data_IF_349048303758
#
_entry.id   IF_349048303758
#
_cell.length_a   1.000
_cell.length_b   1.000
_cell.length_c   1.000
_cell.angle_alpha   90.00
_cell.angle_beta   90.00
_cell.angle_gamma   90.00
#
_symmetry.space_group_name_H-M   'P 1'
#
loop_
_entity.id
_entity.type
_entity.pdbx_description
1 polymer ?
#
# COMPACT_ATOMS: atom_id res chain seq x y z
N UNK A 1 -22.10 0.30 17.69
CA UNK A 1 -20.18 1.49 18.37
C UNK A 1 -20.23 2.41 17.27
N UNK A 2 -20.99 3.43 17.97
CA UNK A 2 -20.78 5.05 17.65
C UNK A 2 -19.52 5.31 16.91
N UNK A 3 -19.03 6.28 15.77
CA UNK A 3 -17.44 6.33 15.79
C UNK A 3 -17.22 7.91 16.54
N UNK A 4 -16.18 7.41 18.23
CA UNK A 4 -16.07 8.80 18.28
C UNK A 4 -15.29 9.83 17.61
N UNK A 5 -15.90 11.04 17.98
CA UNK A 5 -15.06 12.15 17.44
C UNK A 5 -13.94 12.32 17.86
N UNK A 6 -13.07 12.73 17.05
CA UNK A 6 -11.43 13.05 17.18
C UNK A 6 -11.52 14.08 18.14
N UNK A 7 -10.28 13.92 18.91
CA UNK A 7 -10.02 14.91 19.75
C UNK A 7 -8.30 15.15 19.61
N UNK A 8 -8.07 16.01 20.19
CA UNK A 8 -6.23 16.66 20.76
C UNK A 8 -5.85 15.55 20.97
N UNK A 9 -4.70 14.64 20.86
CA UNK A 9 -3.73 13.66 21.15
C UNK A 9 -4.40 11.91 21.23
N UNK A 10 -5.68 12.31 20.24
CA UNK A 10 -5.85 11.19 19.55
C UNK A 10 -4.81 10.98 18.83
N UNK A 11 -4.82 9.19 18.46
CA UNK A 11 -3.81 8.53 17.67
C UNK A 11 -4.82 8.31 15.85
N UNK A 12 -4.12 8.82 15.19
CA UNK A 12 -4.63 8.53 13.76
C UNK A 12 -3.54 8.13 12.26
N UNK A 13 -3.93 7.37 11.71
CA UNK A 13 -3.03 7.10 10.77
C UNK A 13 -3.06 8.05 9.52
N UNK A 14 -1.51 8.17 9.54
CA UNK A 14 -1.19 9.08 8.04
C UNK A 14 -0.09 9.03 7.16
N UNK A 15 0.20 9.65 6.42
CA UNK A 15 1.47 9.71 5.30
C UNK A 15 2.30 10.46 5.95
N UNK A 16 3.98 9.83 6.55
CA UNK A 16 4.62 10.50 6.90
C UNK A 16 5.75 11.41 5.91
N UNK A 17 6.16 12.20 5.71
CA UNK A 17 6.63 12.82 4.50
C UNK A 17 8.01 12.29 4.78
N UNK A 18 8.70 11.95 6.37
CA UNK A 18 10.36 11.72 6.49
C UNK A 18 10.38 10.66 6.92
N UNK A 19 9.05 9.95 7.27
CA UNK A 19 9.20 7.74 7.21
C UNK A 19 8.88 7.16 5.57
N UNK A 20 8.23 8.42 5.02
CA UNK A 20 7.55 7.18 3.15
C UNK A 20 6.56 6.45 3.64
N UNK A 21 5.86 6.07 4.58
CA UNK A 21 5.20 5.30 4.83
C UNK A 21 3.62 5.79 5.79
N UNK A 22 2.70 5.22 5.89
CA UNK A 22 1.20 5.33 6.63
C UNK A 22 1.75 4.56 7.51
N UNK A 23 1.37 5.92 8.68
CA UNK A 23 1.97 4.72 10.12
C UNK A 23 0.89 5.96 11.38
N UNK A 24 1.32 5.54 12.67
CA UNK A 24 0.43 5.95 13.99
C UNK A 24 1.00 7.39 14.09
N UNK A 25 0.37 8.77 14.15
CA UNK A 25 0.57 9.82 14.39
C UNK A 25 -0.38 10.13 15.30
N UNK A 26 0.07 10.82 16.32
CA UNK A 26 -1.02 12.13 17.12
C UNK A 26 -1.40 13.34 16.56
N UNK A 27 -2.42 13.76 16.73
CA UNK A 27 -3.32 15.23 16.58
C UNK A 27 -2.86 16.29 17.73
N UNK A 28 -1.92 17.09 16.90
CA UNK A 28 -1.66 17.93 17.43
C UNK A 28 -1.93 19.45 17.27
N UNK A 29 -2.79 19.38 16.40
CA UNK A 29 -3.43 20.80 16.05
C UNK A 29 -4.56 20.03 15.11
N UNK A 30 -6.09 21.17 15.63
CA UNK A 30 -7.42 21.15 15.32
C UNK A 30 -8.07 22.07 14.94
N UNK A 31 -8.50 22.53 13.51
CA UNK A 31 -9.22 23.92 13.91
C UNK A 31 -10.87 23.31 13.42
N UNK A 32 -11.73 23.72 14.80
CA UNK A 32 -12.91 23.26 15.08
C UNK A 32 -12.90 21.58 15.03
N UNK A 33 -13.73 20.89 14.20
CA UNK A 33 -13.79 19.49 13.96
C UNK A 33 -12.85 18.55 13.14
N UNK A 34 -11.97 19.82 12.49
CA UNK A 34 -10.65 18.94 11.07
C UNK A 34 -9.06 19.10 11.76
N UNK A 35 -9.18 17.99 11.42
CA UNK A 35 -7.26 17.64 12.17
C UNK A 35 -6.56 18.12 10.73
N UNK A 36 -5.78 19.51 11.65
CA UNK A 36 -4.59 19.91 10.49
C UNK A 36 -3.18 19.76 10.96
N UNK A 37 -2.66 19.13 11.77
CA UNK A 37 -1.75 19.24 12.23
C UNK A 37 -1.37 17.90 12.82
N UNK A 38 -0.57 16.56 12.35
CA UNK A 38 -0.18 15.43 12.81
C UNK A 38 1.45 15.54 13.42
N UNK A 39 1.94 14.63 14.33
CA UNK A 39 3.20 14.43 14.86
C UNK A 39 3.16 13.13 14.23
N UNK A 40 4.04 12.39 14.01
CA UNK A 40 4.65 10.90 13.90
C UNK A 40 5.24 10.26 15.21
N UNK A 41 4.58 9.17 15.56
CA UNK A 41 5.17 8.58 16.50
C UNK A 41 6.50 8.10 16.93
N UNK A 42 6.76 7.81 15.34
CA UNK A 42 8.08 6.97 15.40
C UNK A 42 8.94 7.70 14.98
N UNK A 43 9.11 8.99 14.08
CA UNK A 43 9.99 10.22 13.61
C UNK A 43 10.02 11.15 14.23
N UNK A 44 9.01 11.67 14.80
CA UNK A 44 8.71 12.42 16.01
C UNK A 44 8.25 14.12 15.19
N UNK A 45 8.36 14.05 13.90
CA UNK A 45 8.57 15.22 12.74
C UNK A 45 6.82 15.46 12.88
N UNK A 46 6.79 16.92 12.97
CA UNK A 46 5.06 17.43 12.52
C UNK A 46 5.09 17.55 11.09
N UNK A 47 3.90 17.38 10.74
CA UNK A 47 3.38 17.77 9.18
C UNK A 47 1.59 18.21 9.42
N UNK A 48 1.41 18.58 8.20
CA UNK A 48 0.20 18.90 7.96
C UNK A 48 -0.18 17.27 7.91
N UNK A 49 -1.46 16.90 8.18
CA UNK A 49 -2.25 15.93 7.88
C UNK A 49 -2.78 15.96 6.49
N UNK A 50 -2.79 14.60 5.92
CA UNK A 50 -2.60 14.34 4.18
C UNK A 50 -3.71 13.13 4.28
N UNK A 51 -4.95 12.68 5.31
CA UNK A 51 -5.90 12.14 5.43
C UNK A 51 -5.26 10.73 4.81
N UNK A 52 -4.00 10.06 4.95
CA UNK A 52 -3.43 9.04 4.43
C UNK A 52 -3.70 9.12 3.29
N UNK A 53 -3.87 10.44 2.33
CA UNK A 53 -3.49 9.57 1.23
C UNK A 53 -1.79 9.81 0.70
N UNK A 54 -1.02 8.32 0.18
CA UNK A 54 -0.29 8.18 -0.53
C UNK A 54 -0.19 9.33 -1.23
N UNK A 55 1.36 9.43 -2.02
CA UNK A 55 1.67 10.72 -3.35
C UNK A 55 1.20 9.98 -4.10
N UNK A 56 0.82 11.05 -5.37
CA UNK A 56 0.58 10.10 -6.51
C UNK A 56 1.80 9.23 -7.52
N UNK A 57 1.44 8.07 -7.47
CA UNK A 57 2.36 7.86 -8.52
C UNK A 57 3.17 8.36 -9.51
N UNK A 58 3.95 8.75 -9.90
CA UNK A 58 4.60 9.76 -10.75
C UNK A 58 4.98 9.06 -11.86
N UNK A 59 4.05 7.88 -12.44
CA UNK A 59 4.34 6.76 -13.54
C UNK A 59 3.76 7.52 -14.86
N UNK A 60 3.23 8.45 -14.74
CA UNK A 60 2.82 8.78 -16.14
C UNK A 60 3.74 10.09 -16.80
N UNK A 61 4.66 10.73 -16.18
CA UNK A 61 5.78 11.26 -16.58
C UNK A 61 6.87 11.02 -17.20
N UNK A 62 7.38 9.49 -16.80
CA UNK A 62 8.60 9.42 -17.76
C UNK A 62 8.33 8.35 -18.74
N UNK A 63 6.78 8.36 -19.60
CA UNK A 63 6.91 7.69 -20.62
C UNK A 63 7.49 7.90 -21.98
N UNK A 64 7.01 9.50 -21.70
CA UNK A 64 7.39 9.83 -23.05
C UNK A 64 9.00 10.41 -23.41
N UNK A 65 9.48 10.22 -22.62
CA UNK A 65 11.18 10.57 -22.40
C UNK A 65 11.83 9.21 -22.86
N UNK A 66 10.98 7.90 -22.42
CA UNK A 66 11.64 7.03 -22.91
C UNK A 66 11.61 6.42 -24.12
N UNK A 67 10.00 6.82 -24.51
CA UNK A 67 9.32 6.68 -25.79
C UNK A 67 10.48 7.24 -27.22
N UNK A 68 10.58 8.58 -26.69
CA UNK A 68 11.80 9.40 -27.31
C UNK A 68 13.22 9.35 -27.80
N UNK A 69 13.46 8.36 -26.49
CA UNK A 69 14.72 7.45 -26.37
C UNK A 69 15.29 6.75 -27.10
N UNK A 70 13.94 5.54 -27.56
CA UNK A 70 13.78 4.63 -27.80
C UNK A 70 13.21 4.83 -29.67
N UNK A 71 12.35 5.63 -29.96
CA UNK A 71 12.98 6.04 -30.88
C UNK A 71 14.42 6.58 -31.58
N UNK A 72 14.98 7.41 -31.21
CA UNK A 72 16.44 7.72 -31.37
C UNK A 72 17.11 6.69 -31.71
N UNK A 73 17.02 5.34 -31.42
CA UNK A 73 18.13 4.30 -31.45
C UNK A 73 17.87 4.09 -32.91
N UNK A 74 18.70 3.79 -34.08
CA UNK A 74 18.78 3.32 -35.04
C UNK A 74 19.12 1.86 -35.09
N UNK A 75 18.43 0.69 -34.85
CA UNK A 75 19.44 -0.86 -34.57
C UNK A 75 19.73 -1.01 -33.73
N UNK A 76 18.18 -1.39 -32.71
CA UNK A 76 18.15 -2.71 -32.38
C UNK A 76 17.83 -3.98 -33.09
N UNK A 77 18.60 -4.43 -34.17
CA UNK A 77 18.03 -5.61 -34.12
C UNK A 77 17.78 -6.55 -32.80
N UNK A 78 16.45 -7.11 -33.41
CA UNK A 78 15.99 -8.17 -32.23
C UNK A 78 16.92 -8.91 -31.68
N UNK A 79 17.71 -8.70 -30.54
CA UNK A 79 18.31 -10.35 -30.37
C UNK A 79 17.26 -11.31 -29.99
N UNK A 80 17.42 -12.42 -30.66
CA UNK A 80 16.40 -13.49 -30.71
C UNK A 80 15.65 -13.46 -29.28
N UNK A 81 14.62 -13.62 -29.03
CA UNK A 81 13.79 -13.83 -27.50
C UNK A 81 14.39 -14.41 -27.13
N UNK A 82 14.65 -14.54 -25.66
CA UNK A 82 15.94 -15.08 -24.47
C UNK A 82 14.95 -16.23 -24.53
N UNK A 83 15.27 -17.56 -24.66
CA UNK A 83 14.06 -18.39 -24.02
C UNK A 83 13.16 -18.55 -23.13
N UNK A 84 11.94 -18.58 -22.96
CA UNK A 84 10.88 -17.78 -21.65
C UNK A 84 11.83 -18.94 -20.33
N UNK A 85 11.71 -17.76 -19.45
CA UNK A 85 12.69 -18.30 -18.38
C UNK A 85 11.67 -19.43 -17.68
N UNK A 86 11.90 -20.76 -17.72
CA UNK A 86 11.45 -21.83 -17.53
C UNK A 86 11.28 -21.21 -15.88
N UNK A 87 10.24 -21.27 -14.88
CA UNK A 87 9.61 -21.21 -14.22
C UNK A 87 10.57 -21.86 -12.62
N UNK A 88 10.99 -20.89 -11.97
CA UNK A 88 11.88 -21.56 -11.07
C UNK A 88 11.44 -22.83 -10.38
N UNK A 89 11.87 -23.93 -9.90
CA UNK A 89 11.22 -24.85 -9.14
C UNK A 89 10.87 -24.00 -8.01
N UNK A 90 9.29 -24.43 -7.68
CA UNK A 90 8.16 -23.74 -7.21
C UNK A 90 9.20 -24.47 -5.04
N UNK A 91 10.07 -23.87 -4.82
CA UNK A 91 10.32 -24.17 -3.85
C UNK A 91 9.29 -24.71 -2.58
N UNK A 92 9.20 -25.22 -2.01
CA UNK A 92 8.18 -26.02 -0.66
C UNK A 92 8.27 -24.70 0.25
N UNK A 93 9.01 -24.21 -0.01
CA UNK A 93 8.67 -22.46 1.10
C UNK A 93 7.27 -22.10 0.78
N UNK A 94 6.97 -22.35 -0.47
CA UNK A 94 5.74 -21.75 -0.36
C UNK A 94 4.18 -22.26 0.31
N UNK A 95 4.94 -23.49 1.16
CA UNK A 95 3.61 -24.14 1.70
C UNK A 95 2.99 -23.20 3.51
N UNK A 96 3.90 -21.89 3.65
CA UNK A 96 3.36 -21.41 4.59
C UNK A 96 2.49 -20.62 4.60
N UNK A 97 2.55 -19.92 3.53
CA UNK A 97 1.09 -18.72 2.97
C UNK A 97 -0.30 -19.27 2.32
N UNK A 98 -0.22 -20.59 2.04
CA UNK A 98 -1.00 -21.45 2.12
C UNK A 98 -2.02 -21.58 2.83
N UNK A 99 -1.45 -22.03 4.22
CA UNK A 99 -2.19 -22.45 5.47
C UNK A 99 -2.94 -21.25 6.02
N UNK A 100 -2.60 -20.03 5.95
CA UNK A 100 -3.22 -19.06 6.70
C UNK A 100 -4.77 -18.68 5.79
N UNK A 101 -5.03 -18.90 4.76
CA UNK A 101 -6.18 -18.69 3.83
C UNK A 101 -6.98 -19.73 4.04
N UNK A 102 -6.71 -20.99 5.05
CA UNK A 102 -7.77 -21.84 4.69
C UNK A 102 -7.91 -22.13 6.53
N UNK A 103 -7.23 -21.33 7.32
CA UNK A 103 -8.29 -20.95 9.07
C UNK A 103 -8.76 -20.07 8.85
N UNK A 104 -9.13 -19.04 7.89
CA UNK A 104 -10.16 -17.66 7.93
C UNK A 104 -11.27 -17.53 6.96
N UNK A 105 -12.22 -18.66 7.30
CA UNK A 105 -13.19 -17.89 6.71
C UNK A 105 -14.58 -19.25 6.25
N UNK A 106 -14.89 -19.51 6.66
CA UNK A 106 -16.68 -19.71 6.80
C UNK A 106 -17.31 -20.83 7.61
N UNK A 107 -17.82 -20.19 9.09
CA UNK A 107 -18.47 -20.56 9.27
C UNK A 107 -20.24 -19.94 8.49
N UNK A 108 -20.96 -20.18 8.25
CA UNK A 108 -23.05 -20.24 7.88
C UNK A 108 -23.41 -21.43 7.77
N UNK A 109 -24.32 -22.02 8.77
CA UNK A 109 -25.15 -22.79 8.63
C UNK A 109 -25.88 -23.52 7.22
N UNK A 110 -26.10 -24.33 7.39
CA UNK A 110 -27.62 -25.39 7.60
C UNK A 110 -27.00 -26.82 8.38
N UNK A 111 -28.61 -26.95 9.19
CA UNK A 111 -28.81 -28.23 9.90
C UNK A 111 -29.84 -29.37 8.85
N UNK A 112 -29.52 -30.39 9.70
CA UNK A 112 -29.70 -31.90 8.51
C UNK A 112 -31.44 -31.47 7.90
N UNK A 113 -31.23 -32.45 6.89
CA UNK A 113 -32.45 -33.22 6.48
C UNK A 113 -32.24 -34.68 6.44
N UNK A 114 -32.11 -35.39 7.40
CA UNK A 114 -32.73 -36.95 7.25
C UNK A 114 -33.97 -37.67 6.65
N UNK A 115 -34.14 -38.00 5.41
CA UNK A 115 -34.88 -39.19 5.33
C UNK A 115 -34.48 -39.29 3.27
#
# INVERSE_FOLDING_TARGET
>A
MEPRRVRLGDVIDDYCPRCRLIMNHGVVGMIGDDVKKVRCNTCLFEHQFRHGQLPASRKKVSNKLFEEVLKGIPGSTEPAAPPKPEPPPQSAQRRLYTIHRAIGGKASGKGPKKT
#
